data_IF_153811735599
#
_entry.id   IF_153811735599
#
_cell.length_a   1.000
_cell.length_b   1.000
_cell.length_c   1.000
_cell.angle_alpha   90.00
_cell.angle_beta   90.00
_cell.angle_gamma   90.00
#
_symmetry.space_group_name_H-M   'P 1'
#
loop_
_entity.id
_entity.type
_entity.pdbx_description
1 polymer ?
2 polymer ?
3 polymer ?
4 non-polymer ?
5 non-polymer ?
6 non-polymer ?
7 water ?
#
# COMPACT_ATOMS: atom_id res chain seq x y z
N UNK A 1 -8.41 17.20 6.13
CA UNK A 1 -7.97 18.44 5.44
C UNK A 1 -7.01 18.20 4.29
N UNK A 2 -5.85 17.62 4.61
CA UNK A 2 -4.73 17.52 3.69
C UNK A 2 -4.91 16.34 2.78
N UNK A 3 -4.23 16.40 1.63
CA UNK A 3 -4.36 15.31 0.65
C UNK A 3 -3.04 15.04 -0.05
N UNK A 4 -2.93 13.84 -0.62
CA UNK A 4 -1.72 13.49 -1.34
C UNK A 4 -2.11 12.77 -2.62
N UNK A 5 -1.26 12.91 -3.66
CA UNK A 5 -1.35 12.04 -4.82
C UNK A 5 -0.01 11.30 -4.92
N UNK A 6 -0.05 10.02 -5.19
CA UNK A 6 1.17 9.22 -5.33
C UNK A 6 1.03 8.23 -6.45
N UNK A 7 2.10 8.09 -7.22
CA UNK A 7 2.25 7.01 -8.16
C UNK A 7 3.31 6.04 -7.67
N UNK A 8 3.05 4.75 -7.86
CA UNK A 8 3.93 3.68 -7.46
C UNK A 8 4.27 2.86 -8.71
N UNK A 9 5.55 2.83 -9.04
CA UNK A 9 6.06 2.02 -10.16
C UNK A 9 6.82 0.83 -9.61
N UNK A 10 6.54 -0.32 -10.19
CA UNK A 10 7.34 -1.53 -9.87
C UNK A 10 7.79 -2.14 -11.18
N UNK A 11 9.11 -2.31 -11.33
CA UNK A 11 9.68 -3.01 -12.49
C UNK A 11 10.46 -4.21 -11.98
N UNK A 12 10.14 -5.39 -12.52
CA UNK A 12 10.67 -6.63 -11.97
C UNK A 12 11.22 -7.48 -13.10
N UNK A 13 12.51 -7.79 -13.03
CA UNK A 13 13.08 -8.67 -14.05
C UNK A 13 12.80 -10.11 -13.72
N UNK A 14 12.94 -10.98 -14.71
CA UNK A 14 12.53 -12.38 -14.55
C UNK A 14 13.23 -13.19 -15.65
N UNK A 15 14.55 -13.32 -15.55
CA UNK A 15 15.34 -13.87 -16.65
C UNK A 15 14.81 -15.24 -17.04
N UNK A 16 14.61 -15.42 -18.35
CA UNK A 16 14.08 -16.67 -18.94
C UNK A 16 12.57 -16.67 -19.05
N UNK A 17 11.91 -15.64 -18.48
CA UNK A 17 10.45 -15.57 -18.44
C UNK A 17 9.95 -14.28 -19.09
N UNK A 18 10.67 -13.86 -20.12
CA UNK A 18 10.32 -12.63 -20.82
C UNK A 18 10.99 -11.39 -20.26
N UNK A 19 10.55 -10.25 -20.76
CA UNK A 19 11.17 -8.99 -20.39
C UNK A 19 10.59 -8.57 -19.05
N UNK A 20 11.27 -7.65 -18.35
CA UNK A 20 10.76 -7.20 -17.03
C UNK A 20 9.34 -6.65 -17.09
N UNK A 21 8.50 -7.06 -16.13
CA UNK A 21 7.15 -6.53 -15.97
C UNK A 21 7.22 -5.13 -15.39
N UNK A 22 6.37 -4.23 -15.91
CA UNK A 22 6.27 -2.87 -15.38
C UNK A 22 4.82 -2.65 -14.97
N UNK A 23 4.59 -2.28 -13.70
CA UNK A 23 3.27 -1.93 -13.20
C UNK A 23 3.31 -0.49 -12.66
N UNK A 24 2.28 0.30 -12.95
CA UNK A 24 2.17 1.63 -12.37
C UNK A 24 0.80 1.74 -11.79
N UNK A 25 0.72 2.27 -10.57
CA UNK A 25 -0.55 2.47 -9.92
C UNK A 25 -0.60 3.89 -9.36
N UNK A 26 -1.76 4.54 -9.46
CA UNK A 26 -1.91 5.92 -8.96
C UNK A 26 -2.94 5.92 -7.84
N UNK A 27 -2.63 6.69 -6.79
CA UNK A 27 -3.53 6.87 -5.64
C UNK A 27 -3.76 8.35 -5.37
N UNK A 28 -4.96 8.67 -4.89
CA UNK A 28 -5.20 9.91 -4.16
C UNK A 28 -5.48 9.45 -2.74
N UNK A 29 -4.69 9.93 -1.78
CA UNK A 29 -4.77 9.40 -0.41
C UNK A 29 -4.74 7.87 -0.41
N UNK A 30 -5.73 7.20 0.22
CA UNK A 30 -5.78 5.74 0.19
C UNK A 30 -6.72 5.15 -0.84
N UNK A 31 -6.99 5.92 -1.90
CA UNK A 31 -7.89 5.45 -2.95
C UNK A 31 -7.11 5.23 -4.24
N UNK A 32 -7.04 3.98 -4.69
CA UNK A 32 -6.36 3.73 -5.98
C UNK A 32 -7.28 4.25 -7.07
N UNK A 33 -6.73 4.90 -8.09
CA UNK A 33 -7.60 5.39 -9.17
C UNK A 33 -7.16 5.04 -10.58
N UNK A 34 -5.90 4.63 -10.78
CA UNK A 34 -5.49 4.15 -12.12
C UNK A 34 -4.52 2.99 -11.98
N UNK A 35 -4.44 2.17 -13.01
CA UNK A 35 -3.41 1.14 -13.04
C UNK A 35 -2.97 0.84 -14.47
N UNK A 36 -1.69 0.57 -14.63
CA UNK A 36 -1.13 0.08 -15.88
C UNK A 36 -0.30 -1.18 -15.55
N UNK A 37 -0.37 -2.19 -16.41
CA UNK A 37 0.40 -3.42 -16.21
C UNK A 37 0.84 -3.87 -17.60
N UNK A 38 2.16 -3.95 -17.79
CA UNK A 38 2.74 -4.33 -19.09
C UNK A 38 2.38 -5.76 -19.49
N UNK A 39 1.99 -6.58 -18.52
CA UNK A 39 1.58 -7.98 -18.77
C UNK A 39 0.13 -8.13 -19.24
N UNK A 40 -0.63 -7.04 -19.25
CA UNK A 40 -2.06 -7.14 -19.60
C UNK A 40 -2.21 -7.56 -21.06
N UNK A 41 -3.29 -8.28 -21.35
CA UNK A 41 -3.55 -8.70 -22.72
C UNK A 41 -3.39 -7.51 -23.66
N UNK A 42 -3.98 -6.37 -23.30
CA UNK A 42 -3.75 -5.13 -24.03
C UNK A 42 -3.41 -3.98 -23.07
N UNK A 43 -2.12 -3.68 -22.91
CA UNK A 43 -1.69 -2.72 -21.86
C UNK A 43 -2.19 -1.31 -22.12
N UNK A 44 -2.85 -0.73 -21.12
CA UNK A 44 -3.24 0.67 -21.20
C UNK A 44 -3.45 1.12 -19.77
N UNK A 45 -3.31 2.42 -19.53
CA UNK A 45 -3.70 2.96 -18.24
C UNK A 45 -5.21 2.82 -18.14
N UNK A 46 -5.67 2.27 -17.04
CA UNK A 46 -7.07 1.90 -16.85
C UNK A 46 -7.64 2.50 -15.55
N UNK A 47 -8.91 2.92 -15.58
CA UNK A 47 -9.54 3.49 -14.38
C UNK A 47 -9.73 2.47 -13.29
N UNK A 48 -9.57 2.92 -12.05
CA UNK A 48 -9.81 2.08 -10.88
C UNK A 48 -10.70 2.74 -9.84
N UNK A 49 -11.16 3.96 -10.13
CA UNK A 49 -12.15 4.65 -9.31
C UNK A 49 -13.15 5.36 -10.25
N UNK A 50 -14.43 5.43 -9.87
CA UNK A 50 -15.50 5.97 -10.78
C UNK A 50 -15.27 7.41 -11.22
N UNK A 51 -14.68 8.23 -10.34
CA UNK A 51 -14.50 9.68 -10.63
C UNK A 51 -13.44 10.00 -11.70
N UNK A 52 -12.60 9.03 -12.06
CA UNK A 52 -11.63 9.22 -13.14
C UNK A 52 -12.17 8.79 -14.52
N UNK A 53 -13.29 8.08 -14.51
CA UNK A 53 -13.86 7.51 -15.73
C UNK A 53 -14.25 8.58 -16.74
N UNK A 54 -14.67 9.73 -16.25
CA UNK A 54 -15.05 10.90 -17.08
C UNK A 54 -13.90 11.56 -17.84
N UNK A 55 -12.65 11.23 -17.51
CA UNK A 55 -11.56 11.80 -18.27
C UNK A 55 -11.64 11.28 -19.71
N UNK A 56 -11.30 12.15 -20.66
CA UNK A 56 -11.44 11.84 -22.09
C UNK A 56 -10.32 10.99 -22.68
N UNK A 57 -10.47 10.63 -23.96
CA UNK A 57 -9.49 9.80 -24.66
C UNK A 57 -8.08 10.37 -24.66
N UNK A 58 -7.97 11.70 -24.69
CA UNK A 58 -6.70 12.43 -24.66
C UNK A 58 -5.95 12.11 -23.37
N UNK A 59 -6.72 12.06 -22.28
CA UNK A 59 -6.17 11.68 -20.97
C UNK A 59 -5.65 10.24 -21.03
N UNK A 60 -6.50 9.28 -21.38
CA UNK A 60 -6.09 7.86 -21.37
C UNK A 60 -4.96 7.56 -22.33
N UNK A 61 -4.95 8.27 -23.46
CA UNK A 61 -3.89 8.14 -24.46
C UNK A 61 -2.55 8.62 -23.94
N UNK A 62 -2.54 9.79 -23.31
CA UNK A 62 -1.31 10.35 -22.72
C UNK A 62 -0.75 9.35 -21.68
N UNK A 63 -1.60 8.91 -20.78
CA UNK A 63 -1.15 8.03 -19.67
C UNK A 63 -0.66 6.68 -20.16
N UNK A 64 -1.37 6.11 -21.14
CA UNK A 64 -0.92 4.87 -21.77
C UNK A 64 0.45 5.03 -22.45
N UNK A 65 0.62 6.09 -23.25
CA UNK A 65 1.92 6.29 -23.91
C UNK A 65 3.07 6.48 -22.93
N UNK A 66 2.85 7.28 -21.90
CA UNK A 66 3.90 7.49 -20.89
C UNK A 66 4.26 6.13 -20.28
N UNK A 67 3.25 5.33 -19.97
CA UNK A 67 3.47 4.07 -19.27
C UNK A 67 4.17 3.06 -20.19
N UNK A 68 3.83 3.06 -21.48
CA UNK A 68 4.55 2.23 -22.47
C UNK A 68 6.00 2.68 -22.64
N UNK A 69 6.24 4.00 -22.69
CA UNK A 69 7.59 4.53 -22.66
C UNK A 69 8.34 4.09 -21.40
N UNK A 70 7.69 4.22 -20.24
CA UNK A 70 8.29 3.78 -18.99
C UNK A 70 8.63 2.30 -18.99
N UNK A 71 7.74 1.48 -19.56
CA UNK A 71 8.02 0.04 -19.66
C UNK A 71 9.41 -0.16 -20.28
N UNK A 72 9.65 0.49 -21.40
CA UNK A 72 10.98 0.42 -22.04
C UNK A 72 12.12 1.03 -21.22
N UNK A 73 11.91 2.22 -20.66
CA UNK A 73 12.95 2.91 -19.88
C UNK A 73 13.36 2.11 -18.63
N UNK A 74 12.36 1.58 -17.91
CA UNK A 74 12.61 0.82 -16.68
C UNK A 74 13.29 -0.52 -16.98
N UNK A 75 13.02 -1.08 -18.14
CA UNK A 75 13.79 -2.27 -18.55
C UNK A 75 15.27 -1.94 -18.71
N UNK A 76 15.58 -0.85 -19.42
CA UNK A 76 16.96 -0.38 -19.63
C UNK A 76 17.60 -0.01 -18.31
N UNK A 77 16.80 0.58 -17.43
CA UNK A 77 17.26 0.90 -16.08
C UNK A 77 17.65 -0.35 -15.28
N UNK A 78 16.79 -1.37 -15.29
CA UNK A 78 17.15 -2.64 -14.59
C UNK A 78 18.45 -3.23 -15.15
N UNK A 79 18.65 -3.20 -16.47
CA UNK A 79 19.93 -3.67 -17.03
C UNK A 79 21.10 -2.84 -16.50
N UNK A 80 20.91 -1.53 -16.39
CA UNK A 80 21.98 -0.65 -15.89
C UNK A 80 22.30 -0.96 -14.44
N UNK A 81 21.26 -1.14 -13.64
CA UNK A 81 21.41 -1.40 -12.21
C UNK A 81 22.07 -2.74 -11.91
N UNK A 82 21.78 -3.75 -12.72
CA UNK A 82 22.44 -5.05 -12.60
C UNK A 82 23.94 -4.83 -12.78
N UNK A 83 24.28 -4.04 -13.80
CA UNK A 83 25.68 -3.67 -14.08
C UNK A 83 26.34 -2.91 -12.95
N UNK A 84 25.59 -1.95 -12.37
CA UNK A 84 26.17 -1.14 -11.29
C UNK A 84 26.55 -1.97 -10.07
N UNK A 85 25.88 -3.09 -9.87
CA UNK A 85 26.13 -3.94 -8.70
C UNK A 85 26.86 -5.23 -9.08
N UNK A 86 27.33 -5.31 -10.33
CA UNK A 86 28.09 -6.46 -10.81
C UNK A 86 27.33 -7.76 -10.67
N UNK A 87 26.03 -7.69 -10.93
CA UNK A 87 25.15 -8.84 -10.70
C UNK A 87 25.00 -9.69 -11.94
N UNK A 88 24.79 -10.98 -11.69
CA UNK A 88 24.51 -12.00 -12.69
C UNK A 88 23.30 -11.63 -13.54
N UNK A 89 23.34 -12.00 -14.82
CA UNK A 89 22.15 -11.94 -15.68
C UNK A 89 21.05 -12.93 -15.25
N UNK A 90 21.38 -13.88 -14.39
CA UNK A 90 20.45 -14.96 -14.01
C UNK A 90 19.45 -14.63 -12.90
N UNK A 91 19.72 -13.58 -12.14
CA UNK A 91 18.86 -13.25 -11.00
C UNK A 91 17.74 -12.27 -11.34
N UNK A 92 16.68 -12.32 -10.56
CA UNK A 92 15.57 -11.39 -10.70
C UNK A 92 15.77 -10.23 -9.74
N UNK A 93 15.37 -9.05 -10.16
CA UNK A 93 15.61 -7.86 -9.36
C UNK A 93 14.41 -6.95 -9.50
N UNK A 94 14.29 -6.01 -8.58
CA UNK A 94 13.12 -5.15 -8.54
C UNK A 94 13.57 -3.72 -8.43
N UNK A 95 12.98 -2.86 -9.26
CA UNK A 95 13.21 -1.42 -9.19
C UNK A 95 11.87 -0.80 -8.87
N UNK A 96 11.81 -0.03 -7.78
CA UNK A 96 10.57 0.69 -7.44
C UNK A 96 10.77 2.18 -7.41
N UNK A 97 9.72 2.90 -7.79
CA UNK A 97 9.71 4.37 -7.69
C UNK A 97 8.37 4.81 -7.09
N UNK A 98 8.40 5.83 -6.22
CA UNK A 98 7.19 6.34 -5.61
C UNK A 98 7.37 7.84 -5.68
N UNK A 99 6.39 8.53 -6.27
CA UNK A 99 6.48 9.99 -6.37
C UNK A 99 5.12 10.66 -6.22
N UNK A 100 5.12 11.94 -5.93
CA UNK A 100 3.86 12.69 -5.94
C UNK A 100 3.90 13.89 -5.04
N UNK A 101 2.73 14.47 -4.81
CA UNK A 101 2.66 15.78 -4.13
C UNK A 101 1.69 15.70 -2.96
N UNK A 102 1.95 16.55 -1.97
CA UNK A 102 1.10 16.68 -0.77
C UNK A 102 0.58 18.11 -0.81
N UNK A 103 -0.70 18.29 -0.51
CA UNK A 103 -1.31 19.63 -0.45
C UNK A 103 -2.08 19.79 0.85
N UNK A 104 -2.16 21.00 1.36
CA UNK A 104 -2.96 21.25 2.57
C UNK A 104 -4.40 21.55 2.23
N UNK A 105 -5.22 21.79 3.25
CA UNK A 105 -6.64 22.15 3.05
C UNK A 105 -6.90 23.19 1.96
N UNK A 106 -5.98 24.14 1.79
CA UNK A 106 -6.11 25.20 0.78
C UNK A 106 -5.64 24.80 -0.64
N UNK A 107 -5.24 23.53 -0.82
CA UNK A 107 -4.84 23.05 -2.14
C UNK A 107 -3.42 23.42 -2.56
N UNK A 108 -2.68 24.08 -1.67
CA UNK A 108 -1.33 24.49 -2.01
C UNK A 108 -0.34 23.38 -1.69
N UNK A 109 0.74 23.36 -2.45
CA UNK A 109 1.78 22.37 -2.26
C UNK A 109 2.39 22.44 -0.86
N UNK A 110 2.43 21.32 -0.16
CA UNK A 110 3.13 21.22 1.12
C UNK A 110 4.54 20.75 0.81
N UNK A 111 4.62 19.70 -0.03
CA UNK A 111 5.91 19.18 -0.49
C UNK A 111 5.74 18.12 -1.55
N UNK A 112 6.81 17.94 -2.33
CA UNK A 112 6.88 16.94 -3.39
C UNK A 112 7.77 15.79 -2.97
N UNK A 113 7.61 14.66 -3.67
CA UNK A 113 8.35 13.44 -3.35
C UNK A 113 8.74 12.75 -4.64
N UNK A 114 9.93 12.17 -4.66
CA UNK A 114 10.29 11.21 -5.66
C UNK A 114 11.43 10.37 -5.09
N UNK A 115 11.19 9.07 -4.94
CA UNK A 115 12.17 8.19 -4.28
C UNK A 115 12.19 6.88 -5.05
N UNK A 116 13.34 6.22 -5.08
CA UNK A 116 13.45 4.91 -5.70
C UNK A 116 14.19 3.95 -4.81
N UNK A 117 13.91 2.65 -5.02
CA UNK A 117 14.56 1.57 -4.31
C UNK A 117 14.93 0.47 -5.27
N UNK A 118 16.01 -0.25 -4.96
CA UNK A 118 16.45 -1.39 -5.77
C UNK A 118 16.54 -2.59 -4.85
N UNK A 119 15.88 -3.66 -5.25
CA UNK A 119 15.70 -4.86 -4.38
C UNK A 119 15.33 -4.54 -2.93
N UNK A 120 14.44 -3.57 -2.77
CA UNK A 120 13.87 -3.22 -1.49
C UNK A 120 14.73 -2.35 -0.60
N UNK A 121 15.85 -1.88 -1.13
CA UNK A 121 16.70 -0.95 -0.39
C UNK A 121 16.63 0.43 -1.04
N UNK A 122 16.50 1.47 -0.22
CA UNK A 122 16.59 2.83 -0.79
C UNK A 122 17.79 3.04 -1.68
N UNK A 123 17.55 3.70 -2.81
CA UNK A 123 18.54 3.83 -3.86
C UNK A 123 18.88 5.31 -4.12
N UNK A 124 17.88 6.09 -4.52
CA UNK A 124 18.07 7.54 -4.74
C UNK A 124 16.78 8.26 -4.41
N UNK A 125 16.90 9.48 -3.89
CA UNK A 125 15.71 10.26 -3.55
C UNK A 125 15.93 11.70 -3.93
N UNK A 126 14.89 12.29 -4.48
CA UNK A 126 14.86 13.74 -4.71
C UNK A 126 14.72 14.39 -3.32
N UNK A 127 15.61 15.32 -3.02
CA UNK A 127 15.51 16.06 -1.76
C UNK A 127 14.28 16.97 -1.70
N UNK A 128 13.93 17.44 -0.51
CA UNK A 128 12.71 18.26 -0.37
C UNK A 128 12.80 19.57 -1.17
N UNK A 129 14.03 20.04 -1.40
CA UNK A 129 14.22 21.23 -2.26
C UNK A 129 13.79 21.06 -3.72
N UNK A 130 13.53 19.82 -4.14
CA UNK A 130 13.19 19.49 -5.52
C UNK A 130 14.28 19.91 -6.50
N UNK A 131 15.53 19.92 -6.02
CA UNK A 131 16.60 20.40 -6.88
C UNK A 131 17.87 19.55 -6.79
N UNK A 132 17.95 18.71 -5.79
CA UNK A 132 19.17 17.93 -5.55
C UNK A 132 18.76 16.53 -5.12
N UNK A 133 19.71 15.61 -5.18
CA UNK A 133 19.44 14.20 -4.88
C UNK A 133 20.26 13.69 -3.73
N UNK A 134 19.74 12.69 -3.04
CA UNK A 134 20.50 11.89 -2.04
C UNK A 134 20.66 10.47 -2.58
N UNK A 135 21.90 10.10 -2.91
CA UNK A 135 22.23 8.73 -3.38
C UNK A 135 22.63 7.84 -2.22
N UNK A 136 22.11 6.61 -2.20
CA UNK A 136 22.38 5.73 -1.05
C UNK A 136 23.77 5.09 -1.06
N UNK A 137 24.35 4.92 -2.25
CA UNK A 137 25.62 4.20 -2.40
C UNK A 137 26.30 4.60 -3.71
N UNK A 138 27.47 4.01 -3.99
CA UNK A 138 28.23 4.44 -5.19
C UNK A 138 27.55 4.15 -6.52
N UNK A 139 26.66 3.14 -6.53
CA UNK A 139 25.85 2.85 -7.72
C UNK A 139 24.88 3.99 -7.98
N UNK A 140 24.15 4.37 -6.93
CA UNK A 140 23.19 5.44 -7.03
C UNK A 140 23.86 6.77 -7.40
N UNK A 141 25.12 6.93 -6.98
CA UNK A 141 25.88 8.12 -7.41
C UNK A 141 26.02 8.20 -8.93
N UNK A 142 26.17 7.04 -9.60
CA UNK A 142 26.17 7.00 -11.08
C UNK A 142 24.85 7.49 -11.65
N UNK A 143 23.75 7.02 -11.09
CA UNK A 143 22.45 7.52 -11.49
C UNK A 143 22.33 9.03 -11.23
N UNK A 144 22.74 9.46 -10.04
CA UNK A 144 22.69 10.89 -9.70
C UNK A 144 23.43 11.73 -10.76
N UNK A 145 24.64 11.29 -11.15
CA UNK A 145 25.40 12.02 -12.19
C UNK A 145 24.63 12.10 -13.51
N UNK A 146 24.02 11.00 -13.93
CA UNK A 146 23.21 10.98 -15.15
C UNK A 146 22.04 11.92 -15.06
N UNK A 147 21.39 11.92 -13.91
CA UNK A 147 20.20 12.72 -13.71
C UNK A 147 20.52 14.20 -13.64
N UNK A 148 21.67 14.51 -13.05
CA UNK A 148 22.18 15.89 -13.01
C UNK A 148 22.46 16.43 -14.41
N UNK A 149 23.14 15.61 -15.20
CA UNK A 149 23.47 15.90 -16.58
C UNK A 149 22.22 16.04 -17.44
N UNK A 150 21.15 15.32 -17.12
CA UNK A 150 19.91 15.38 -17.89
C UNK A 150 18.90 16.40 -17.35
N UNK A 151 19.32 17.19 -16.36
CA UNK A 151 18.45 18.13 -15.64
C UNK A 151 17.12 17.48 -15.20
N UNK A 152 17.20 16.28 -14.61
CA UNK A 152 15.98 15.56 -14.19
C UNK A 152 15.26 16.27 -13.05
N UNK A 153 16.02 16.83 -12.09
CA UNK A 153 15.41 17.48 -10.93
C UNK A 153 14.54 18.66 -11.36
N UNK A 154 14.99 19.40 -12.38
CA UNK A 154 14.19 20.51 -12.91
C UNK A 154 12.85 20.05 -13.45
N UNK A 155 12.87 18.94 -14.18
CA UNK A 155 11.69 18.33 -14.75
C UNK A 155 10.75 17.89 -13.59
N UNK A 156 11.30 17.25 -12.58
CA UNK A 156 10.48 16.83 -11.41
C UNK A 156 9.88 18.02 -10.67
N UNK A 157 10.68 19.06 -10.41
CA UNK A 157 10.15 20.22 -9.70
C UNK A 157 8.98 20.81 -10.48
N UNK A 158 9.12 20.92 -11.81
CA UNK A 158 8.08 21.52 -12.68
C UNK A 158 6.80 20.71 -12.61
N UNK A 159 6.95 19.38 -12.62
CA UNK A 159 5.80 18.48 -12.51
C UNK A 159 5.16 18.60 -11.13
N UNK A 160 6.00 18.52 -10.09
CA UNK A 160 5.48 18.44 -8.71
C UNK A 160 4.75 19.71 -8.30
N UNK A 161 5.22 20.85 -8.78
CA UNK A 161 4.63 22.15 -8.40
C UNK A 161 3.48 22.54 -9.33
N UNK A 162 3.41 21.87 -10.47
CA UNK A 162 2.52 22.19 -11.60
C UNK A 162 1.40 21.20 -11.73
N UNK A 163 1.53 20.33 -12.74
CA UNK A 163 0.54 19.29 -13.06
C UNK A 163 0.11 18.47 -11.86
N UNK A 164 1.07 18.08 -11.00
CA UNK A 164 0.73 17.20 -9.88
C UNK A 164 -0.33 17.86 -8.99
N UNK A 165 -0.07 19.11 -8.58
CA UNK A 165 -0.97 19.80 -7.68
C UNK A 165 -2.27 20.14 -8.43
N UNK A 166 -2.16 20.58 -9.68
CA UNK A 166 -3.34 20.95 -10.48
C UNK A 166 -4.31 19.78 -10.68
N UNK A 167 -3.75 18.64 -11.04
CA UNK A 167 -4.58 17.46 -11.26
C UNK A 167 -5.10 16.84 -9.95
N UNK A 168 -4.28 16.89 -8.90
CA UNK A 168 -4.75 16.42 -7.59
C UNK A 168 -5.98 17.26 -7.17
N UNK A 169 -5.87 18.58 -7.34
CA UNK A 169 -7.02 19.45 -7.05
C UNK A 169 -8.25 19.06 -7.88
N UNK A 170 -8.07 18.83 -9.19
CA UNK A 170 -9.17 18.39 -10.06
C UNK A 170 -9.81 17.07 -9.60
N UNK A 171 -8.98 16.07 -9.27
CA UNK A 171 -9.49 14.78 -8.76
C UNK A 171 -10.28 14.96 -7.49
N UNK A 172 -9.76 15.78 -6.57
CA UNK A 172 -10.44 16.03 -5.29
C UNK A 172 -11.83 16.66 -5.47
N UNK A 173 -11.96 17.52 -6.48
CA UNK A 173 -13.25 18.12 -6.82
C UNK A 173 -14.16 17.06 -7.46
N UNK A 174 -13.63 16.34 -8.45
CA UNK A 174 -14.44 15.36 -9.18
C UNK A 174 -14.88 14.16 -8.31
N UNK A 175 -14.03 13.77 -7.37
CA UNK A 175 -14.37 12.70 -6.46
C UNK A 175 -14.74 13.19 -5.06
N UNK A 176 -15.23 14.42 -4.95
CA UNK A 176 -15.39 15.07 -3.63
C UNK A 176 -16.27 14.33 -2.62
N UNK A 177 -17.29 13.59 -3.12
CA UNK A 177 -18.16 12.82 -2.24
C UNK A 177 -17.48 11.69 -1.51
N UNK A 178 -16.36 11.20 -2.05
CA UNK A 178 -15.61 10.13 -1.40
C UNK A 178 -14.24 10.62 -0.94
N UNK A 179 -13.47 11.25 -1.83
CA UNK A 179 -12.11 11.67 -1.46
C UNK A 179 -12.08 12.69 -0.35
N UNK A 180 -13.14 13.49 -0.25
CA UNK A 180 -13.16 14.51 0.78
C UNK A 180 -14.13 14.14 1.93
N UNK A 181 -14.41 12.85 2.04
CA UNK A 181 -15.27 12.33 3.10
C UNK A 181 -14.45 11.37 3.96
N UNK A 182 -14.33 11.73 5.23
CA UNK A 182 -13.67 10.87 6.21
C UNK A 182 -14.78 10.05 6.87
N UNK A 183 -14.61 8.74 6.89
CA UNK A 183 -15.57 7.85 7.60
C UNK A 183 -14.93 7.48 8.95
N UNK A 184 -15.58 7.82 10.07
CA UNK A 184 -14.97 7.54 11.36
C UNK A 184 -15.00 6.02 11.65
N UNK A 185 -14.11 5.55 12.52
CA UNK A 185 -14.13 4.17 12.93
C UNK A 185 -15.36 3.91 13.78
N UNK A 186 -15.95 2.74 13.60
CA UNK A 186 -16.90 2.17 14.55
C UNK A 186 -16.05 1.41 15.55
N UNK A 187 -16.21 1.73 16.84
CA UNK A 187 -15.30 1.18 17.85
C UNK A 187 -16.03 0.34 18.89
N UNK A 188 -15.37 -0.71 19.36
CA UNK A 188 -15.91 -1.51 20.45
C UNK A 188 -14.78 -2.29 21.07
N UNK A 189 -15.00 -2.71 22.32
CA UNK A 189 -13.98 -3.49 23.02
C UNK A 189 -14.55 -4.89 23.29
N UNK A 190 -13.77 -5.90 22.94
CA UNK A 190 -14.11 -7.29 23.27
C UNK A 190 -13.21 -7.81 24.41
N UNK A 191 -13.65 -8.92 25.00
CA UNK A 191 -13.02 -9.46 26.22
C UNK A 191 -12.91 -10.94 26.00
N UNK A 192 -11.71 -11.49 26.18
CA UNK A 192 -11.47 -12.92 25.98
C UNK A 192 -10.62 -13.47 27.12
N UNK A 193 -11.26 -14.20 28.05
CA UNK A 193 -10.50 -14.89 29.08
C UNK A 193 -9.38 -15.76 28.49
N UNK A 194 -8.21 -15.67 29.08
CA UNK A 194 -7.06 -16.50 28.74
C UNK A 194 -6.93 -17.64 29.73
N UNK A 195 -7.24 -17.32 30.98
CA UNK A 195 -7.01 -18.21 32.12
C UNK A 195 -7.94 -17.68 33.20
N UNK A 196 -7.93 -18.33 34.36
CA UNK A 196 -8.75 -17.82 35.46
C UNK A 196 -8.29 -16.45 35.98
N UNK A 197 -7.09 -16.02 35.64
CA UNK A 197 -6.63 -14.75 36.22
C UNK A 197 -6.21 -13.68 35.21
N UNK A 198 -6.35 -13.97 33.92
CA UNK A 198 -6.10 -12.94 32.90
C UNK A 198 -7.04 -13.04 31.73
N UNK A 199 -7.19 -11.91 31.03
CA UNK A 199 -8.09 -11.87 29.88
C UNK A 199 -7.51 -10.87 28.88
N UNK A 200 -7.82 -11.07 27.61
CA UNK A 200 -7.41 -10.10 26.58
C UNK A 200 -8.52 -9.07 26.41
N UNK A 201 -8.15 -7.80 26.40
CA UNK A 201 -9.12 -6.78 25.97
C UNK A 201 -8.67 -6.37 24.57
N UNK A 202 -9.56 -6.43 23.58
CA UNK A 202 -9.19 -6.06 22.21
C UNK A 202 -10.05 -4.89 21.77
N UNK A 203 -9.40 -3.81 21.39
CA UNK A 203 -10.14 -2.62 21.03
C UNK A 203 -10.17 -2.59 19.52
N UNK A 204 -11.37 -2.53 18.95
CA UNK A 204 -11.57 -2.59 17.52
C UNK A 204 -11.93 -1.23 16.93
N UNK A 205 -11.34 -0.94 15.76
CA UNK A 205 -11.78 0.19 14.91
C UNK A 205 -12.10 -0.39 13.52
N UNK A 206 -13.33 -0.16 13.06
CA UNK A 206 -13.81 -0.76 11.83
C UNK A 206 -14.46 0.29 10.92
N UNK A 207 -14.36 0.07 9.61
CA UNK A 207 -15.13 0.88 8.67
C UNK A 207 -14.64 2.30 8.47
N UNK A 208 -13.37 2.57 8.80
CA UNK A 208 -12.83 3.94 8.69
C UNK A 208 -12.09 4.23 7.39
N UNK A 209 -12.08 5.52 7.04
CA UNK A 209 -11.32 5.97 5.88
C UNK A 209 -11.01 7.43 6.19
N UNK A 210 -9.78 7.93 5.99
CA UNK A 210 -8.65 7.16 5.43
C UNK A 210 -8.00 6.21 6.44
N UNK A 211 -6.92 5.54 6.02
CA UNK A 211 -6.30 4.48 6.85
C UNK A 211 -5.64 5.02 8.12
N UNK A 212 -5.16 6.25 8.08
CA UNK A 212 -4.39 6.77 9.22
C UNK A 212 -5.26 6.75 10.49
N UNK A 213 -4.77 6.13 11.55
CA UNK A 213 -5.55 6.05 12.79
C UNK A 213 -4.57 5.85 13.93
N UNK A 214 -4.98 6.21 15.14
CA UNK A 214 -4.18 5.89 16.30
C UNK A 214 -5.03 5.22 17.38
N UNK A 215 -4.63 4.02 17.77
CA UNK A 215 -5.35 3.21 18.76
C UNK A 215 -4.35 2.88 19.84
N UNK A 216 -4.62 3.28 21.08
CA UNK A 216 -3.70 3.01 22.18
C UNK A 216 -4.50 2.61 23.38
N UNK A 217 -3.86 1.84 24.28
CA UNK A 217 -4.46 1.39 25.53
C UNK A 217 -3.72 2.11 26.64
N UNK A 218 -4.48 2.54 27.62
CA UNK A 218 -3.89 3.07 28.83
C UNK A 218 -4.33 2.22 30.01
N UNK A 219 -3.44 2.11 31.00
CA UNK A 219 -3.74 1.48 32.28
C UNK A 219 -3.57 2.57 33.32
N UNK A 220 -4.64 2.93 34.03
CA UNK A 220 -4.60 3.99 35.05
C UNK A 220 -4.01 5.26 34.43
N UNK A 221 -4.40 5.52 33.18
CA UNK A 221 -3.97 6.71 32.45
C UNK A 221 -2.56 6.69 31.90
N UNK A 222 -1.82 5.60 32.16
CA UNK A 222 -0.45 5.46 31.63
C UNK A 222 -0.49 4.67 30.32
N UNK A 223 0.10 5.20 29.26
CA UNK A 223 0.15 4.45 28.00
C UNK A 223 0.83 3.11 28.11
N UNK A 224 0.28 2.12 27.41
CA UNK A 224 0.75 0.74 27.51
C UNK A 224 1.48 0.31 26.23
N UNK A 225 2.33 1.18 25.71
CA UNK A 225 2.95 0.95 24.40
C UNK A 225 3.64 -0.40 24.31
N UNK A 226 4.54 -0.67 25.25
CA UNK A 226 5.34 -1.90 25.20
C UNK A 226 4.52 -3.17 25.38
N UNK A 227 3.35 -3.05 26.01
CA UNK A 227 2.51 -4.19 26.35
C UNK A 227 1.26 -4.32 25.48
N UNK A 228 1.16 -3.49 24.44
CA UNK A 228 0.05 -3.56 23.52
C UNK A 228 0.41 -4.34 22.25
N UNK A 229 -0.44 -5.30 21.88
CA UNK A 229 -0.35 -5.91 20.57
C UNK A 229 -1.20 -5.11 19.59
N UNK A 230 -0.53 -4.52 18.60
CA UNK A 230 -1.21 -3.64 17.63
C UNK A 230 -1.06 -4.24 16.24
N UNK A 231 -2.15 -4.67 15.59
CA UNK A 231 -2.03 -5.28 14.25
C UNK A 231 -1.91 -4.20 13.19
N UNK A 232 -1.34 -4.56 12.05
CA UNK A 232 -1.28 -3.59 10.98
C UNK A 232 -2.70 -3.25 10.48
N UNK A 233 -2.91 -1.96 10.21
CA UNK A 233 -4.12 -1.49 9.53
C UNK A 233 -4.32 -2.27 8.24
N UNK A 234 -5.52 -2.80 8.06
CA UNK A 234 -5.78 -3.72 6.96
C UNK A 234 -7.03 -3.31 6.22
N UNK A 235 -7.06 -3.55 4.91
CA UNK A 235 -8.19 -3.13 4.10
C UNK A 235 -9.38 -4.12 4.25
N UNK A 236 -10.59 -3.57 4.39
CA UNK A 236 -11.79 -4.39 4.48
C UNK A 236 -12.21 -4.87 3.08
N UNK A 237 -11.88 -4.07 2.06
CA UNK A 237 -12.25 -4.39 0.67
C UNK A 237 -13.37 -3.51 0.08
N UNK A 238 -13.93 -2.66 0.92
CA UNK A 238 -15.00 -1.71 0.51
C UNK A 238 -14.54 -0.24 0.60
N UNK A 239 -13.23 -0.07 0.47
CA UNK A 239 -12.49 1.23 0.61
C UNK A 239 -12.06 1.48 2.06
N UNK A 240 -12.74 0.85 3.02
CA UNK A 240 -12.46 1.17 4.42
C UNK A 240 -11.36 0.28 4.99
N UNK A 241 -10.98 0.55 6.22
CA UNK A 241 -9.88 -0.13 6.88
C UNK A 241 -10.32 -0.58 8.25
N UNK A 242 -9.53 -1.49 8.80
CA UNK A 242 -9.74 -2.11 10.12
C UNK A 242 -8.44 -2.12 10.89
N UNK A 243 -8.53 -2.10 12.22
CA UNK A 243 -7.35 -2.26 13.05
C UNK A 243 -7.83 -2.64 14.45
N UNK A 244 -6.98 -3.33 15.17
CA UNK A 244 -7.24 -3.56 16.57
C UNK A 244 -5.97 -3.43 17.40
N UNK A 245 -6.18 -3.20 18.69
CA UNK A 245 -5.09 -3.11 19.65
C UNK A 245 -5.52 -3.97 20.83
N UNK A 246 -4.62 -4.84 21.30
CA UNK A 246 -4.96 -5.74 22.41
C UNK A 246 -3.98 -5.66 23.59
N UNK A 247 -4.50 -5.92 24.78
CA UNK A 247 -3.68 -5.86 25.98
C UNK A 247 -4.16 -7.02 26.86
N UNK A 248 -3.23 -7.64 27.59
CA UNK A 248 -3.58 -8.72 28.51
C UNK A 248 -3.66 -8.13 29.91
N UNK A 249 -4.80 -8.33 30.55
CA UNK A 249 -5.10 -7.67 31.79
C UNK A 249 -5.47 -8.71 32.85
N UNK A 250 -5.13 -8.41 34.11
CA UNK A 250 -5.57 -9.26 35.24
C UNK A 250 -7.08 -9.26 35.37
N UNK A 251 -7.66 -10.44 35.55
CA UNK A 251 -9.10 -10.52 35.74
C UNK A 251 -9.56 -9.65 36.90
N UNK A 252 -10.65 -8.93 36.71
CA UNK A 252 -11.15 -7.97 37.68
C UNK A 252 -10.51 -6.59 37.64
N UNK A 253 -9.52 -6.38 36.77
CA UNK A 253 -8.91 -5.04 36.64
C UNK A 253 -9.32 -4.36 35.35
N UNK A 254 -10.30 -4.93 34.66
CA UNK A 254 -10.62 -4.48 33.30
C UNK A 254 -10.97 -3.00 33.24
N UNK A 255 -11.60 -2.47 34.31
CA UNK A 255 -12.07 -1.07 34.25
C UNK A 255 -10.96 -0.05 34.39
N UNK A 256 -9.76 -0.52 34.71
CA UNK A 256 -8.62 0.38 34.81
C UNK A 256 -8.02 0.71 33.45
N UNK A 257 -8.52 0.02 32.42
CA UNK A 257 -7.95 0.13 31.10
C UNK A 257 -8.88 0.88 30.18
N UNK A 258 -8.31 1.83 29.44
CA UNK A 258 -9.11 2.57 28.48
C UNK A 258 -8.46 2.54 27.11
N UNK A 259 -9.28 2.37 26.11
CA UNK A 259 -8.82 2.41 24.68
C UNK A 259 -9.05 3.86 24.17
N UNK A 260 -8.07 4.41 23.46
CA UNK A 260 -8.15 5.79 22.96
C UNK A 260 -7.98 5.76 21.46
N UNK A 261 -8.90 6.42 20.76
CA UNK A 261 -8.96 6.35 19.30
C UNK A 261 -8.89 7.79 18.74
N UNK A 262 -7.96 8.00 17.82
CA UNK A 262 -7.90 9.28 17.09
C UNK A 262 -8.05 8.95 15.61
N UNK A 263 -8.89 9.68 14.92
CA UNK A 263 -9.07 9.51 13.46
C UNK A 263 -9.59 10.83 12.94
N UNK A 264 -9.17 11.21 11.75
CA UNK A 264 -9.58 12.51 11.24
C UNK A 264 -11.09 12.67 11.10
N UNK A 265 -11.81 11.55 10.95
CA UNK A 265 -13.26 11.51 10.94
C UNK A 265 -13.93 11.73 12.30
N UNK A 266 -13.13 11.87 13.35
CA UNK A 266 -13.64 12.13 14.71
C UNK A 266 -13.33 13.55 15.16
N UNK A 267 -14.37 14.25 15.61
CA UNK A 267 -14.26 15.63 16.15
C UNK A 267 -13.22 15.75 17.26
N UNK A 268 -13.26 14.81 18.20
CA UNK A 268 -12.35 14.75 19.34
C UNK A 268 -12.01 13.28 19.56
N UNK A 269 -10.83 12.97 20.08
CA UNK A 269 -10.46 11.57 20.32
C UNK A 269 -11.53 10.84 21.13
N UNK A 270 -11.69 9.54 20.87
CA UNK A 270 -12.62 8.70 21.62
C UNK A 270 -11.90 7.92 22.73
N UNK A 271 -12.58 7.78 23.87
CA UNK A 271 -12.16 6.88 24.95
C UNK A 271 -13.25 5.84 25.10
N UNK A 272 -12.87 4.56 25.11
CA UNK A 272 -13.82 3.45 25.38
C UNK A 272 -13.25 2.44 26.39
N UNK A 273 -14.15 1.69 27.01
CA UNK A 273 -13.80 0.61 27.94
C UNK A 273 -14.59 -0.63 27.61
N UNK A 274 -14.22 -1.76 28.19
CA UNK A 274 -15.03 -2.95 28.04
C UNK A 274 -16.33 -2.68 28.76
N UNK A 275 -17.44 -2.98 28.09
CA UNK A 275 -18.76 -2.80 28.69
C UNK A 275 -19.43 -4.17 28.78
N UNK A 276 -19.31 -4.86 29.92
CA UNK A 276 -19.92 -6.18 30.08
C UNK A 276 -21.43 -6.04 30.32
N UNK B 1 17.35 -7.34 -0.89
CA UNK B 1 17.03 -8.00 0.41
C UNK B 1 15.75 -8.82 0.26
N UNK B 2 15.44 -9.64 1.27
CA UNK B 2 14.20 -10.43 1.25
C UNK B 2 13.48 -10.20 2.58
N UNK B 3 12.17 -9.97 2.51
CA UNK B 3 11.33 -9.74 3.67
C UNK B 3 10.16 -10.72 3.66
N UNK B 4 9.91 -11.32 4.82
CA UNK B 4 8.86 -12.35 4.87
C UNK B 4 7.48 -11.72 5.05
N UNK B 5 6.44 -12.32 4.44
CA UNK B 5 5.09 -11.76 4.57
C UNK B 5 4.48 -11.85 5.96
N UNK B 6 3.83 -10.76 6.37
CA UNK B 6 2.87 -10.76 7.45
C UNK B 6 1.55 -11.23 6.85
N UNK B 7 0.74 -11.92 7.66
CA UNK B 7 -0.52 -12.44 7.14
C UNK B 7 -1.63 -12.19 8.15
N UNK B 8 -2.74 -11.63 7.68
CA UNK B 8 -3.96 -11.48 8.50
C UNK B 8 -5.11 -12.10 7.73
N UNK B 9 -5.89 -12.96 8.40
CA UNK B 9 -7.07 -13.55 7.79
C UNK B 9 -8.31 -13.11 8.60
N UNK B 10 -9.30 -12.57 7.91
CA UNK B 10 -10.43 -11.87 8.53
C UNK B 10 -11.59 -11.66 7.55
N UNK B 11 -12.76 -11.26 8.06
CA UNK B 11 -13.92 -10.99 7.20
C UNK B 11 -14.14 -9.50 7.00
N UNK B 12 -14.73 -9.14 5.86
CA UNK B 12 -15.01 -7.75 5.56
C UNK B 12 -15.94 -7.16 6.60
N UNK B 13 -17.02 -7.91 6.88
CA UNK B 13 -18.06 -7.52 7.85
C UNK B 13 -18.02 -8.45 9.06
N UNK B 14 -18.53 -8.01 10.21
CA UNK B 14 -18.56 -8.89 11.37
C UNK B 14 -19.24 -10.19 10.96
N UNK B 15 -18.68 -11.33 11.36
CA UNK B 15 -19.15 -12.62 10.87
C UNK B 15 -20.50 -12.98 11.49
N UNK B 16 -21.45 -13.34 10.63
CA UNK B 16 -22.74 -13.85 11.10
C UNK B 16 -23.07 -15.12 10.35
N UNK B 17 -22.95 -16.26 11.04
CA UNK B 17 -23.27 -17.58 10.48
C UNK B 17 -24.52 -17.53 9.61
N UNK B 18 -24.38 -17.99 8.38
CA UNK B 18 -25.48 -18.00 7.43
C UNK B 18 -25.66 -16.73 6.60
N UNK B 19 -24.89 -15.70 6.90
CA UNK B 19 -24.97 -14.44 6.13
C UNK B 19 -23.76 -14.27 5.21
N UNK B 20 -24.02 -13.93 3.95
CA UNK B 20 -22.98 -13.73 2.94
C UNK B 20 -22.02 -12.59 3.29
N UNK B 21 -20.72 -12.83 3.10
CA UNK B 21 -19.67 -11.96 3.61
C UNK B 21 -18.49 -12.10 2.63
N UNK B 22 -17.38 -11.43 2.94
CA UNK B 22 -16.13 -11.63 2.20
C UNK B 22 -15.03 -12.10 3.15
N UNK B 23 -14.30 -13.12 2.72
CA UNK B 23 -13.17 -13.64 3.46
C UNK B 23 -11.93 -13.00 2.87
N UNK B 24 -11.10 -12.45 3.74
CA UNK B 24 -9.93 -11.70 3.29
C UNK B 24 -8.68 -12.37 3.82
N UNK B 25 -7.64 -12.40 2.98
CA UNK B 25 -6.32 -12.69 3.45
C UNK B 25 -5.42 -11.55 2.97
N UNK B 26 -4.89 -10.80 3.92
CA UNK B 26 -4.07 -9.64 3.64
C UNK B 26 -2.63 -10.05 3.88
N UNK B 27 -1.84 -9.98 2.82
CA UNK B 27 -0.43 -10.26 2.93
C UNK B 27 0.34 -8.99 2.71
N UNK B 28 1.32 -8.75 3.56
CA UNK B 28 2.01 -7.48 3.49
C UNK B 28 3.42 -7.57 4.04
N UNK B 29 4.19 -6.50 3.87
CA UNK B 29 5.54 -6.44 4.43
C UNK B 29 6.55 -7.35 3.76
N UNK B 30 6.23 -7.86 2.58
CA UNK B 30 7.11 -8.83 1.94
C UNK B 30 7.91 -8.25 0.76
N UNK B 31 9.01 -8.90 0.43
CA UNK B 31 9.86 -8.47 -0.71
C UNK B 31 10.73 -9.70 -1.00
N UNK B 32 10.91 -10.09 -2.26
CA UNK B 32 10.30 -9.49 -3.46
C UNK B 32 8.79 -9.76 -3.60
N UNK B 33 8.19 -9.32 -4.72
CA UNK B 33 6.74 -9.35 -4.87
C UNK B 33 6.11 -10.70 -5.22
N UNK B 34 6.87 -11.65 -5.75
CA UNK B 34 6.30 -12.96 -6.10
C UNK B 34 5.82 -13.69 -4.83
N UNK B 35 4.56 -14.06 -4.84
CA UNK B 35 3.92 -14.70 -3.69
C UNK B 35 2.79 -15.60 -4.14
N UNK B 36 2.55 -16.65 -3.38
CA UNK B 36 1.46 -17.57 -3.68
C UNK B 36 0.54 -17.52 -2.48
N UNK B 37 -0.72 -17.21 -2.75
CA UNK B 37 -1.74 -17.10 -1.70
C UNK B 37 -2.96 -17.91 -2.12
N UNK B 38 -3.34 -18.85 -1.27
CA UNK B 38 -4.60 -19.55 -1.45
C UNK B 38 -5.51 -19.41 -0.24
N UNK B 39 -6.81 -19.28 -0.52
CA UNK B 39 -7.84 -19.34 0.51
C UNK B 39 -8.38 -20.76 0.52
N UNK B 40 -8.48 -21.31 1.73
CA UNK B 40 -8.94 -22.67 1.97
C UNK B 40 -10.31 -22.71 2.65
N UNK B 41 -11.16 -23.60 2.15
CA UNK B 41 -12.42 -23.94 2.80
C UNK B 41 -12.25 -25.40 3.20
N UNK B 42 -12.12 -25.65 4.49
CA UNK B 42 -11.83 -26.99 5.00
C UNK B 42 -10.71 -27.67 4.19
N UNK B 43 -9.52 -27.06 4.21
CA UNK B 43 -8.34 -27.60 3.53
C UNK B 43 -8.32 -27.51 2.01
N UNK B 44 -9.40 -27.05 1.41
CA UNK B 44 -9.48 -27.07 -0.06
C UNK B 44 -9.51 -25.71 -0.73
N UNK B 45 -8.73 -25.60 -1.80
CA UNK B 45 -8.49 -24.33 -2.47
C UNK B 45 -9.76 -23.78 -3.13
N UNK B 46 -10.16 -22.58 -2.74
CA UNK B 46 -11.27 -21.87 -3.34
C UNK B 46 -10.79 -21.33 -4.68
N UNK B 47 -11.60 -21.54 -5.72
CA UNK B 47 -11.13 -21.32 -7.08
C UNK B 47 -11.22 -19.88 -7.56
N UNK B 48 -12.29 -19.19 -7.19
CA UNK B 48 -12.45 -17.83 -7.66
C UNK B 48 -12.08 -16.86 -6.55
N UNK B 49 -10.80 -16.47 -6.55
CA UNK B 49 -10.26 -15.53 -5.57
C UNK B 49 -9.64 -14.38 -6.36
N UNK B 50 -10.08 -13.16 -6.08
CA UNK B 50 -9.53 -12.00 -6.76
C UNK B 50 -8.38 -11.44 -5.90
N UNK B 51 -7.61 -10.49 -6.44
CA UNK B 51 -6.74 -9.71 -5.59
C UNK B 51 -6.60 -8.29 -6.10
N UNK B 52 -6.14 -7.43 -5.20
CA UNK B 52 -5.88 -6.04 -5.51
C UNK B 52 -4.69 -5.92 -6.46
N UNK B 53 -4.49 -4.72 -7.02
CA UNK B 53 -3.32 -4.45 -7.86
C UNK B 53 -2.09 -4.32 -6.95
N UNK B 54 -0.99 -4.93 -7.37
CA UNK B 54 0.26 -4.83 -6.63
C UNK B 54 0.60 -3.38 -6.29
N UNK B 55 0.78 -3.09 -5.00
CA UNK B 55 1.35 -1.82 -4.63
C UNK B 55 2.20 -2.11 -3.43
N UNK B 56 2.68 -1.04 -2.83
CA UNK B 56 3.67 -1.16 -1.83
C UNK B 56 3.63 0.04 -0.89
N UNK B 57 4.10 -0.21 0.31
CA UNK B 57 4.14 0.79 1.36
C UNK B 57 5.38 1.66 1.24
N UNK B 58 5.42 2.72 2.05
CA UNK B 58 6.50 3.65 2.14
C UNK B 58 7.84 2.97 2.41
N UNK B 59 7.82 1.79 3.03
CA UNK B 59 9.06 1.08 3.31
C UNK B 59 9.43 0.12 2.18
N UNK B 60 8.74 0.25 1.05
CA UNK B 60 8.95 -0.51 -0.18
C UNK B 60 8.37 -1.93 -0.20
N UNK B 61 7.92 -2.41 0.95
CA UNK B 61 7.41 -3.77 0.97
C UNK B 61 6.05 -3.82 0.28
N UNK B 62 5.75 -4.98 -0.26
CA UNK B 62 4.55 -5.16 -1.07
C UNK B 62 3.38 -5.54 -0.19
N UNK B 63 2.16 -5.31 -0.69
CA UNK B 63 0.95 -5.83 -0.05
C UNK B 63 -0.09 -6.13 -1.09
N UNK B 64 -0.90 -7.13 -0.77
CA UNK B 64 -1.99 -7.59 -1.61
C UNK B 64 -3.13 -8.04 -0.73
N UNK B 65 -4.36 -7.78 -1.19
CA UNK B 65 -5.55 -8.37 -0.59
C UNK B 65 -6.15 -9.40 -1.53
N UNK B 66 -6.23 -10.63 -1.05
CA UNK B 66 -6.92 -11.73 -1.72
C UNK B 66 -8.26 -11.88 -1.00
N UNK B 67 -9.33 -12.00 -1.78
CA UNK B 67 -10.65 -12.04 -1.20
C UNK B 67 -11.56 -12.89 -2.03
N UNK B 68 -12.49 -13.53 -1.34
CA UNK B 68 -13.58 -14.23 -2.00
C UNK B 68 -14.87 -14.03 -1.19
N UNK B 69 -15.99 -14.05 -1.90
CA UNK B 69 -17.31 -14.08 -1.27
C UNK B 69 -17.49 -15.42 -0.55
N UNK B 70 -18.00 -15.38 0.68
CA UNK B 70 -18.29 -16.59 1.44
C UNK B 70 -19.44 -16.40 2.43
N UNK B 71 -19.98 -17.52 2.92
CA UNK B 71 -21.07 -17.51 3.88
C UNK B 71 -20.63 -18.40 5.04
N UNK B 72 -20.20 -17.78 6.15
CA UNK B 72 -19.67 -18.53 7.29
C UNK B 72 -20.72 -19.34 8.08
N UNK B 73 -20.25 -20.42 8.68
CA UNK B 73 -21.11 -21.32 9.44
C UNK B 73 -20.40 -21.65 10.75
N UNK B 74 -21.04 -22.48 11.59
CA UNK B 74 -20.37 -23.02 12.77
C UNK B 74 -19.39 -24.12 12.33
N UNK B 75 -19.79 -24.85 11.29
CA UNK B 75 -19.02 -25.99 10.76
C UNK B 75 -17.72 -25.59 10.07
N UNK B 76 -17.86 -24.89 8.94
CA UNK B 76 -16.76 -24.64 8.01
C UNK B 76 -15.58 -23.93 8.64
N UNK B 77 -14.38 -24.42 8.30
CA UNK B 77 -13.14 -23.80 8.74
C UNK B 77 -12.48 -23.17 7.54
N UNK B 78 -11.92 -21.98 7.75
CA UNK B 78 -11.30 -21.22 6.68
C UNK B 78 -9.85 -20.90 7.04
N UNK B 79 -9.02 -20.78 6.01
CA UNK B 79 -7.63 -20.42 6.22
C UNK B 79 -7.03 -19.77 4.98
N UNK B 80 -5.84 -19.24 5.19
CA UNK B 80 -5.08 -18.68 4.11
C UNK B 80 -3.74 -19.36 4.14
N UNK B 81 -3.27 -19.79 2.95
CA UNK B 81 -2.02 -20.49 2.81
C UNK B 81 -1.09 -19.67 1.93
N UNK B 82 0.09 -19.39 2.46
CA UNK B 82 1.00 -18.44 1.82
C UNK B 82 2.35 -19.07 1.60
N UNK B 83 2.84 -18.95 0.37
CA UNK B 83 4.22 -19.30 0.05
C UNK B 83 4.98 -18.11 -0.54
N UNK B 84 6.25 -18.06 -0.20
CA UNK B 84 7.17 -16.96 -0.57
C UNK B 84 8.59 -17.50 -0.52
N UNK B 85 9.52 -16.87 -1.25
CA UNK B 85 10.93 -17.30 -1.23
C UNK B 85 11.51 -17.38 0.19
N UNK B 86 11.00 -16.57 1.12
CA UNK B 86 11.52 -16.52 2.50
C UNK B 86 11.08 -17.69 3.35
N UNK B 87 10.07 -18.43 2.91
CA UNK B 87 9.52 -19.52 3.68
C UNK B 87 9.97 -20.88 3.11
N UNK B 88 10.43 -21.75 3.98
CA UNK B 88 10.88 -23.07 3.56
C UNK B 88 9.70 -23.98 3.28
N UNK B 89 8.56 -23.64 3.86
CA UNK B 89 7.33 -24.35 3.57
C UNK B 89 6.17 -23.36 3.67
N UNK B 90 5.06 -23.62 2.98
CA UNK B 90 3.89 -22.74 3.05
C UNK B 90 3.43 -22.52 4.49
N UNK B 91 2.95 -21.31 4.75
CA UNK B 91 2.45 -20.94 6.07
C UNK B 91 0.95 -20.93 6.01
N UNK B 92 0.31 -21.54 7.00
CA UNK B 92 -1.16 -21.55 7.03
C UNK B 92 -1.67 -20.81 8.25
N UNK B 93 -2.54 -19.84 8.01
CA UNK B 93 -3.09 -19.03 9.07
C UNK B 93 -4.60 -19.28 9.09
N UNK B 94 -5.11 -19.73 10.23
CA UNK B 94 -6.53 -20.04 10.34
C UNK B 94 -7.33 -18.75 10.54
N UNK B 95 -8.49 -18.68 9.91
CA UNK B 95 -9.42 -17.61 10.20
C UNK B 95 -9.95 -17.82 11.60
N UNK B 96 -9.85 -16.76 12.40
CA UNK B 96 -10.38 -16.78 13.74
C UNK B 96 -11.31 -15.58 13.79
N UNK B 97 -12.59 -15.88 13.98
CA UNK B 97 -13.67 -14.91 14.07
C UNK B 97 -13.35 -13.67 14.95
N UNK B 98 -12.53 -13.84 15.99
CA UNK B 98 -12.20 -12.76 16.93
C UNK B 98 -10.92 -11.99 16.63
N UNK B 99 -10.34 -12.19 15.44
CA UNK B 99 -9.07 -11.55 15.15
C UNK B 99 -9.00 -10.80 13.80
N UNK C 1 -2.41 13.14 -12.54
CA UNK C 1 -1.89 12.71 -13.86
C UNK C 1 -0.40 12.35 -13.74
N UNK C 2 0.08 11.41 -14.56
CA UNK C 2 1.43 10.85 -14.38
C UNK C 2 2.53 11.92 -14.38
N UNK C 3 3.65 11.59 -13.75
CA UNK C 3 4.87 12.39 -13.82
C UNK C 3 5.59 12.21 -15.15
N UNK C 4 6.76 12.82 -15.29
CA UNK C 4 7.44 12.88 -16.56
C UNK C 4 8.38 11.69 -16.82
N UNK C 5 8.32 11.12 -18.02
CA UNK C 5 9.39 10.25 -18.48
C UNK C 5 10.69 11.03 -18.41
N UNK C 6 11.77 10.34 -18.10
CA UNK C 6 13.08 10.97 -18.03
C UNK C 6 14.25 10.01 -18.15
N UNK C 7 15.37 10.39 -17.56
CA UNK C 7 16.60 9.60 -17.72
C UNK C 7 16.42 8.16 -17.21
N UNK C 8 16.92 7.23 -18.02
CA UNK C 8 17.16 5.89 -17.56
C UNK C 8 18.02 6.01 -16.28
N UNK C 9 18.02 4.98 -15.43
CA UNK C 9 18.91 4.99 -14.27
C UNK C 9 20.35 4.67 -14.69
X LIG D 1 3.20 -12.01 -20.60
X LIG D 1 4.17 -13.14 -20.55
X LIG D 1 2.50 -11.92 -19.33
X LIG D 1 2.19 -12.21 -21.66
X LIG D 1 3.89 -10.75 -20.92
X LIG E 1 -14.13 -8.28 11.35
X LIG E 1 -15.03 -7.61 10.84
X LIG E 1 -13.05 -8.69 10.63
X LIG E 1 -14.21 -8.64 12.63
X LIG F 1 -3.44 -1.30 3.41
X LIG F 1 -3.59 -1.01 4.79
X LIG F 1 -2.78 -0.13 2.69
X LIG F 1 -3.42 1.08 3.06
X LIG F 1 -1.31 -0.06 3.12
X LIG F 1 -1.07 1.24 3.60
X LIG G 1 2.29 3.49 3.97
X LIG G 1 1.10 2.64 3.89
X LIG G 1 2.65 3.90 2.62
X LIG G 1 3.41 2.76 4.56
X LIG G 1 1.99 4.66 4.81
#
# INVERSE_FOLDING_TARGET
GSHSMRYFYTAMSRPGRGEPRFIAVGYVDDTQFVRFDSDAASPRMAPRAPWIEQEGPEYWDRETQISKTNTQTYRESLRNLRGYYNQSEAGSHTLQRMYGCDVGPDGRLLRGHDQSAYDGKDYIALNEDLSSWTAADTAAQITQRKWEAAREAEQWRAYLEGLCVEWLRRYLENGKETLQRADPPKTHVTHHPISDHEATLRCWALGFYPAEITLTWQRDGEDQTQDTELVETRPAGDRTFQKWAAVVVPSGEEQRYTCHVQHEGLPKPLTLRWEP
IQRTPKIQVYSRHPAENGKSNFLNCYVSGFHPSDIEVDLLKNGERIEKVEHSDLSFSKDWSFYLLYYTEFTPTEKDEYACRVNHVTLSQPKIVKWDRDM
ILGPPGSVY
SO4 S O1 O2 O3 O4
URE C O N1 N2
GOL C1 O1 C2 O2 C3 O3
SO4 S O1 O2 O3 O4
#
